data_IF_614636662670
#
_entry.id   IF_614636662670
#
_cell.length_a   1.000
_cell.length_b   1.000
_cell.length_c   1.000
_cell.angle_alpha   90.00
_cell.angle_beta   90.00
_cell.angle_gamma   90.00
#
_symmetry.space_group_name_H-M   'P 1'
#
loop_
_entity.id
_entity.type
_entity.pdbx_description
1 polymer ?
2 polymer ?
3 non-polymer ?
4 water ?
#
# COMPACT_ATOMS: atom_id res chain seq x y z
N UNK A 1 -10.38 -4.53 1.42
CA UNK A 1 -9.69 -3.19 1.24
C UNK A 1 -8.75 -3.04 2.45
N UNK A 2 -7.89 -2.04 2.41
CA UNK A 2 -6.89 -1.90 3.47
C UNK A 2 -7.49 -1.55 4.83
N UNK A 3 -8.60 -0.84 4.92
CA UNK A 3 -9.26 -0.66 6.23
C UNK A 3 -9.61 -2.01 6.85
N UNK A 4 -10.14 -2.94 6.05
CA UNK A 4 -10.53 -4.28 6.50
C UNK A 4 -9.30 -5.10 6.88
N UNK A 5 -8.23 -5.02 6.08
CA UNK A 5 -7.01 -5.72 6.46
C UNK A 5 -6.47 -5.18 7.80
N UNK A 6 -6.55 -3.89 8.04
CA UNK A 6 -6.19 -3.27 9.32
C UNK A 6 -6.97 -3.86 10.48
N UNK A 7 -8.28 -4.09 10.26
CA UNK A 7 -9.08 -4.70 11.32
C UNK A 7 -8.61 -6.12 11.63
N UNK A 8 -8.25 -6.88 10.61
CA UNK A 8 -7.74 -8.23 10.83
C UNK A 8 -6.41 -8.20 11.58
N UNK A 9 -5.55 -7.23 11.21
CA UNK A 9 -4.27 -7.11 11.91
C UNK A 9 -4.47 -6.78 13.39
N UNK A 10 -5.41 -5.85 13.65
CA UNK A 10 -5.71 -5.50 15.06
C UNK A 10 -6.15 -6.72 15.86
N UNK A 11 -7.09 -7.48 15.26
CA UNK A 11 -7.59 -8.71 15.90
C UNK A 11 -6.55 -9.78 16.14
N UNK A 12 -5.56 -9.91 15.24
CA UNK A 12 -4.59 -10.98 15.46
C UNK A 12 -3.33 -10.53 16.20
N UNK A 13 -3.00 -9.25 16.19
CA UNK A 13 -1.75 -8.77 16.72
C UNK A 13 -1.94 -7.74 17.82
N UNK A 14 -3.08 -7.09 17.89
CA UNK A 14 -3.28 -6.01 18.87
C UNK A 14 -2.66 -4.70 18.43
N UNK A 15 -2.01 -4.63 17.26
CA UNK A 15 -1.44 -3.39 16.79
C UNK A 15 -2.33 -2.70 15.78
N UNK A 16 -2.18 -1.38 15.69
CA UNK A 16 -2.81 -0.59 14.66
C UNK A 16 -1.84 -0.56 13.46
N UNK A 17 -2.33 -1.12 12.38
CA UNK A 17 -1.52 -1.28 11.18
C UNK A 17 -0.92 0.04 10.70
N UNK A 18 -1.63 1.16 10.65
CA UNK A 18 -1.06 2.38 10.09
C UNK A 18 0.12 2.93 10.88
N UNK A 19 0.29 2.50 12.13
CA UNK A 19 1.42 2.91 12.95
C UNK A 19 2.47 1.80 13.13
N UNK A 20 2.33 0.68 12.41
CA UNK A 20 3.32 -0.40 12.65
C UNK A 20 3.60 -1.13 11.35
N UNK A 21 2.84 -2.17 11.00
CA UNK A 21 3.05 -2.93 9.79
C UNK A 21 3.07 -2.09 8.52
N UNK A 22 2.27 -1.05 8.36
CA UNK A 22 2.29 -0.22 7.18
C UNK A 22 3.66 0.41 6.87
N UNK A 23 4.57 0.55 7.81
CA UNK A 23 5.88 1.11 7.54
C UNK A 23 7.02 0.13 7.88
N UNK A 24 6.72 -1.18 7.88
CA UNK A 24 7.74 -2.12 8.34
C UNK A 24 8.49 -2.90 7.30
N UNK A 25 9.81 -3.02 7.52
CA UNK A 25 10.66 -3.85 6.70
C UNK A 25 10.75 -3.44 5.24
N UNK A 26 11.08 -4.45 4.42
CA UNK A 26 11.16 -4.18 2.99
C UNK A 26 9.85 -4.55 2.29
N UNK A 27 9.01 -5.37 2.92
CA UNK A 27 7.80 -5.85 2.24
C UNK A 27 6.49 -5.44 2.90
N UNK A 28 6.45 -5.25 4.22
CA UNK A 28 5.23 -4.78 4.87
C UNK A 28 4.99 -3.31 4.52
N UNK A 29 6.04 -2.47 4.62
CA UNK A 29 5.89 -1.08 4.34
C UNK A 29 6.14 -0.68 2.89
N UNK A 30 6.74 0.48 2.68
CA UNK A 30 6.90 1.03 1.32
C UNK A 30 8.23 0.58 0.72
N UNK A 31 8.28 -0.72 0.39
CA UNK A 31 9.50 -1.27 -0.18
C UNK A 31 9.19 -1.98 -1.51
N UNK A 32 9.03 -3.27 -1.41
CA UNK A 32 8.75 -4.08 -2.62
C UNK A 32 10.06 -4.43 -3.33
N UNK A 33 11.17 -4.41 -2.61
CA UNK A 33 12.45 -4.82 -3.21
C UNK A 33 13.38 -5.15 -2.02
N UNK A 34 14.48 -5.83 -2.28
CA UNK A 34 15.38 -6.17 -1.16
C UNK A 34 14.95 -7.53 -0.58
N UNK A 35 15.60 -7.85 0.54
CA UNK A 35 15.33 -9.09 1.24
C UNK A 35 14.25 -8.91 2.32
N UNK A 36 13.42 -9.92 2.54
CA UNK A 36 12.44 -9.80 3.63
C UNK A 36 13.29 -9.91 4.91
N UNK A 37 13.20 -8.97 5.84
CA UNK A 37 14.17 -8.98 6.94
C UNK A 37 13.95 -9.97 8.05
N UNK A 38 12.73 -10.46 8.22
CA UNK A 38 12.46 -11.40 9.34
C UNK A 38 11.15 -12.08 9.02
N UNK A 39 10.64 -12.87 9.95
CA UNK A 39 9.39 -13.59 9.72
C UNK A 39 8.21 -12.67 9.45
N UNK A 40 8.09 -11.55 10.17
CA UNK A 40 7.00 -10.60 9.90
C UNK A 40 7.03 -10.11 8.46
N UNK A 41 8.22 -9.69 7.99
CA UNK A 41 8.46 -9.20 6.64
C UNK A 41 8.16 -10.32 5.65
N UNK A 42 8.51 -11.57 5.98
CA UNK A 42 8.20 -12.66 5.06
C UNK A 42 6.70 -12.90 4.96
N UNK A 43 5.92 -12.66 6.02
CA UNK A 43 4.45 -12.75 5.90
C UNK A 43 3.95 -11.74 4.87
N UNK A 44 4.53 -10.53 4.96
CA UNK A 44 4.11 -9.47 4.05
C UNK A 44 4.56 -9.73 2.60
N UNK A 45 5.73 -10.35 2.45
CA UNK A 45 6.11 -10.70 1.08
C UNK A 45 5.11 -11.70 0.53
N UNK A 46 4.75 -12.72 1.33
CA UNK A 46 3.75 -13.69 0.84
C UNK A 46 2.44 -13.00 0.50
N UNK A 47 2.02 -12.01 1.28
CA UNK A 47 0.81 -11.25 0.96
C UNK A 47 0.97 -10.47 -0.33
N UNK A 48 2.13 -9.87 -0.55
CA UNK A 48 2.38 -9.10 -1.77
C UNK A 48 2.25 -10.01 -3.00
N UNK A 49 2.80 -11.22 -2.94
CA UNK A 49 2.69 -12.17 -4.03
C UNK A 49 1.22 -12.59 -4.20
N UNK A 50 0.52 -12.79 -3.11
CA UNK A 50 -0.92 -13.08 -3.10
C UNK A 50 -1.67 -11.97 -3.83
N UNK A 51 -1.44 -10.71 -3.50
CA UNK A 51 -2.09 -9.60 -4.18
C UNK A 51 -1.74 -9.60 -5.66
N UNK A 52 -0.49 -9.96 -5.96
CA UNK A 52 0.01 -10.05 -7.33
C UNK A 52 -0.85 -11.06 -8.13
N UNK A 53 -1.33 -12.16 -7.58
CA UNK A 53 -2.18 -13.10 -8.31
C UNK A 53 -3.60 -12.61 -8.58
N UNK A 54 -4.04 -11.57 -7.88
CA UNK A 54 -5.39 -11.03 -7.98
C UNK A 54 -5.35 -9.53 -8.26
N UNK A 55 -4.34 -9.17 -9.04
CA UNK A 55 -4.12 -7.77 -9.39
C UNK A 55 -5.36 -7.11 -9.98
N UNK A 56 -6.01 -7.80 -10.93
CA UNK A 56 -7.20 -7.39 -11.61
C UNK A 56 -8.37 -7.13 -10.65
N UNK A 57 -8.32 -7.72 -9.46
CA UNK A 57 -9.33 -7.52 -8.43
C UNK A 57 -9.16 -6.20 -7.70
N UNK A 58 -8.05 -5.50 -7.90
CA UNK A 58 -7.76 -4.22 -7.24
C UNK A 58 -7.93 -4.36 -5.74
N UNK A 59 -7.01 -5.10 -5.16
CA UNK A 59 -7.04 -5.47 -3.74
C UNK A 59 -7.16 -4.26 -2.82
N UNK A 60 -6.50 -3.15 -3.12
CA UNK A 60 -6.59 -1.96 -2.26
C UNK A 60 -8.02 -1.50 -1.98
N UNK A 61 -8.81 -1.41 -3.05
CA UNK A 61 -10.18 -0.88 -2.91
C UNK A 61 -11.25 -1.98 -2.92
N UNK A 62 -10.91 -3.24 -2.98
CA UNK A 62 -11.93 -4.31 -3.06
C UNK A 62 -12.53 -4.54 -1.68
N UNK A 63 -13.77 -4.11 -1.52
CA UNK A 63 -14.36 -4.22 -0.15
C UNK A 63 -15.11 -5.56 -0.12
N UNK A 64 -14.57 -6.48 0.66
CA UNK A 64 -15.10 -7.82 0.71
C UNK A 64 -15.96 -8.08 1.94
N UNK A 65 -16.51 -9.30 1.98
CA UNK A 65 -17.26 -9.59 3.21
C UNK A 65 -16.50 -10.59 4.04
N UNK A 66 -16.34 -10.23 5.33
CA UNK A 66 -15.62 -11.12 6.25
C UNK A 66 -16.29 -10.92 7.63
N UNK A 67 -16.05 -11.87 8.50
CA UNK A 67 -16.58 -11.67 9.85
C UNK A 67 -15.59 -12.27 10.83
N UNK A 68 -15.53 -11.73 12.02
CA UNK A 68 -14.73 -12.36 13.08
C UNK A 68 -15.84 -12.97 13.95
N UNK A 69 -15.91 -14.26 14.00
CA UNK A 69 -16.97 -14.85 14.86
C UNK A 69 -16.11 -15.91 15.57
N UNK A 70 -16.25 -15.97 16.87
CA UNK A 70 -15.53 -16.96 17.64
C UNK A 70 -14.01 -16.85 17.56
N UNK A 71 -13.50 -15.62 17.43
CA UNK A 71 -12.07 -15.40 17.36
C UNK A 71 -11.47 -15.82 16.03
N UNK A 72 -12.25 -16.25 15.05
CA UNK A 72 -11.69 -16.64 13.76
C UNK A 72 -11.92 -15.56 12.70
N UNK A 73 -11.15 -15.55 11.62
CA UNK A 73 -11.37 -14.65 10.50
C UNK A 73 -12.03 -15.55 9.44
N UNK A 74 -13.24 -15.18 9.02
CA UNK A 74 -13.93 -16.01 8.00
C UNK A 74 -14.32 -15.15 6.81
N UNK A 75 -13.87 -15.51 5.61
CA UNK A 75 -14.21 -14.78 4.39
C UNK A 75 -15.50 -15.32 3.79
N UNK A 76 -16.52 -14.50 3.55
CA UNK A 76 -17.82 -15.02 3.12
C UNK A 76 -18.16 -14.86 1.65
N UNK A 77 -17.37 -14.18 0.84
CA UNK A 77 -17.74 -13.99 -0.56
C UNK A 77 -17.73 -15.26 -1.41
N UNK A 78 -18.66 -15.24 -2.37
CA UNK A 78 -18.80 -16.25 -3.39
C UNK A 78 -18.03 -15.76 -4.62
N UNK A 79 -17.97 -14.43 -4.73
CA UNK A 79 -17.30 -13.72 -5.81
C UNK A 79 -15.81 -13.97 -5.60
N UNK A 80 -15.20 -14.55 -6.64
CA UNK A 80 -13.84 -15.00 -6.55
C UNK A 80 -12.81 -13.90 -6.32
N UNK A 81 -12.93 -12.73 -6.91
CA UNK A 81 -12.03 -11.63 -6.65
C UNK A 81 -12.10 -11.20 -5.17
N UNK A 82 -13.32 -10.95 -4.70
CA UNK A 82 -13.48 -10.46 -3.32
C UNK A 82 -13.00 -11.49 -2.32
N UNK A 83 -13.37 -12.73 -2.52
CA UNK A 83 -12.96 -13.84 -1.67
C UNK A 83 -11.44 -14.02 -1.66
N UNK A 84 -10.83 -13.96 -2.85
CA UNK A 84 -9.39 -14.19 -2.88
C UNK A 84 -8.65 -13.05 -2.17
N UNK A 85 -9.04 -11.82 -2.41
CA UNK A 85 -8.42 -10.68 -1.70
C UNK A 85 -8.60 -10.89 -0.19
N UNK A 86 -9.81 -11.19 0.25
CA UNK A 86 -10.03 -11.48 1.67
C UNK A 86 -9.13 -12.62 2.13
N UNK A 87 -9.00 -13.74 1.39
CA UNK A 87 -8.11 -14.81 1.85
C UNK A 87 -6.65 -14.35 1.89
N UNK A 88 -6.24 -13.47 0.96
CA UNK A 88 -4.87 -12.97 1.07
C UNK A 88 -4.67 -12.22 2.40
N UNK A 89 -5.60 -11.35 2.77
CA UNK A 89 -5.51 -10.56 3.99
C UNK A 89 -5.61 -11.43 5.23
N UNK A 90 -6.55 -12.38 5.17
CA UNK A 90 -6.73 -13.30 6.31
C UNK A 90 -5.42 -14.06 6.57
N UNK A 91 -4.85 -14.63 5.48
CA UNK A 91 -3.62 -15.39 5.68
C UNK A 91 -2.51 -14.49 6.22
N UNK A 92 -2.40 -13.26 5.71
CA UNK A 92 -1.34 -12.37 6.18
C UNK A 92 -1.54 -11.98 7.65
N UNK A 93 -2.78 -11.67 8.04
CA UNK A 93 -3.01 -11.31 9.44
C UNK A 93 -2.75 -12.49 10.37
N UNK A 94 -3.06 -13.70 9.93
CA UNK A 94 -2.76 -14.88 10.74
C UNK A 94 -1.23 -15.02 10.93
N UNK A 95 -0.53 -14.95 9.80
CA UNK A 95 0.94 -15.04 9.79
C UNK A 95 1.54 -13.97 10.67
N UNK A 96 1.13 -12.70 10.54
CA UNK A 96 1.67 -11.63 11.35
C UNK A 96 1.49 -11.89 12.86
N UNK A 97 0.29 -12.36 13.24
CA UNK A 97 -0.03 -12.66 14.62
C UNK A 97 0.86 -13.82 15.13
N UNK A 98 1.14 -14.80 14.27
CA UNK A 98 2.01 -15.91 14.65
C UNK A 98 3.45 -15.43 14.89
N UNK A 99 3.80 -14.29 14.32
CA UNK A 99 5.18 -13.82 14.48
C UNK A 99 5.32 -12.54 15.25
N UNK A 100 4.30 -12.12 16.01
CA UNK A 100 4.33 -10.84 16.72
C UNK A 100 5.42 -10.77 17.79
N UNK A 101 5.83 -11.93 18.34
CA UNK A 101 6.88 -11.91 19.33
C UNK A 101 8.25 -11.63 18.72
N UNK A 102 8.44 -11.65 17.40
CA UNK A 102 9.76 -11.20 16.92
C UNK A 102 9.66 -9.83 16.27
N UNK A 103 8.50 -9.19 16.32
CA UNK A 103 8.31 -7.86 15.72
C UNK A 103 9.42 -6.94 16.25
N UNK A 104 10.17 -6.32 15.35
CA UNK A 104 11.30 -5.48 15.79
C UNK A 104 11.11 -4.06 15.34
N UNK A 105 10.99 -3.11 16.27
CA UNK A 105 10.74 -1.71 15.90
C UNK A 105 11.86 -1.06 15.10
N UNK A 106 13.06 -1.65 15.03
CA UNK A 106 14.15 -1.15 14.18
C UNK A 106 13.75 -1.19 12.69
N UNK A 107 12.81 -2.06 12.32
CA UNK A 107 12.35 -2.12 10.92
C UNK A 107 11.21 -1.16 10.63
N UNK A 108 10.71 -0.36 11.60
CA UNK A 108 9.74 0.66 11.23
C UNK A 108 10.47 1.80 10.52
N UNK A 109 10.01 2.31 9.39
CA UNK A 109 10.56 3.39 8.60
C UNK A 109 11.93 3.04 8.01
N UNK A 110 12.22 1.78 7.84
CA UNK A 110 13.51 1.23 7.42
C UNK A 110 13.66 1.19 5.92
N UNK A 111 12.52 1.03 5.23
CA UNK A 111 12.56 0.82 3.78
C UNK A 111 13.36 1.80 2.95
N UNK A 112 13.15 3.10 3.15
CA UNK A 112 13.74 4.16 2.37
C UNK A 112 15.26 4.20 2.43
N UNK A 113 15.90 3.74 3.48
CA UNK A 113 17.39 3.82 3.47
C UNK A 113 18.04 2.48 3.41
N UNK A 114 17.30 1.39 3.22
CA UNK A 114 17.89 0.04 3.10
C UNK A 114 17.19 -0.69 1.94
N UNK A 115 16.83 -1.92 2.04
CA UNK A 115 16.11 -2.69 1.03
C UNK A 115 16.66 -2.61 -0.39
N UNK A 116 17.97 -2.83 -0.56
CA UNK A 116 18.52 -2.82 -1.91
C UNK A 116 19.19 -4.17 -2.23
N UNK A 117 18.97 -5.19 -1.41
CA UNK A 117 19.54 -6.50 -1.69
C UNK A 117 18.84 -7.04 -2.95
N UNK A 118 19.37 -8.09 -3.57
CA UNK A 118 18.62 -8.69 -4.68
C UNK A 118 17.23 -9.03 -4.14
N UNK A 119 16.15 -8.73 -4.84
CA UNK A 119 14.81 -8.95 -4.31
C UNK A 119 14.26 -10.36 -4.28
N UNK A 120 13.36 -10.58 -3.28
CA UNK A 120 12.62 -11.86 -3.27
C UNK A 120 11.86 -12.05 -4.57
N UNK A 121 11.58 -13.25 -5.02
CA UNK A 121 10.85 -13.57 -6.23
C UNK A 121 9.59 -14.33 -5.85
N UNK A 122 8.43 -13.85 -6.29
CA UNK A 122 7.19 -14.55 -6.00
C UNK A 122 7.17 -15.92 -6.69
N UNK B 1 7.92 0.21 -7.89
CA UNK B 1 7.46 -0.37 -6.60
C UNK B 1 7.30 0.75 -5.59
N UNK B 2 6.81 0.42 -4.39
CA UNK B 2 6.65 1.45 -3.36
C UNK B 2 7.95 2.08 -2.94
N UNK B 3 9.06 1.35 -2.94
CA UNK B 3 10.36 1.94 -2.59
C UNK B 3 10.64 3.13 -3.49
N UNK B 4 10.38 2.98 -4.79
CA UNK B 4 10.62 4.03 -5.78
C UNK B 4 9.60 5.16 -5.71
N UNK B 5 8.34 4.80 -5.42
CA UNK B 5 7.31 5.83 -5.25
C UNK B 5 7.72 6.76 -4.11
N UNK B 6 8.20 6.17 -2.99
CA UNK B 6 8.64 6.95 -1.83
C UNK B 6 9.74 7.95 -2.21
N UNK B 7 10.71 7.48 -3.01
CA UNK B 7 11.80 8.34 -3.47
C UNK B 7 11.30 9.47 -4.35
N UNK B 8 10.31 9.20 -5.21
CA UNK B 8 9.74 10.27 -6.02
C UNK B 8 9.12 11.33 -5.08
N UNK B 9 8.35 10.87 -4.10
CA UNK B 9 7.69 11.81 -3.19
C UNK B 9 8.71 12.63 -2.44
N UNK B 10 9.70 11.94 -1.85
CA UNK B 10 10.74 12.67 -1.13
C UNK B 10 11.53 13.59 -2.02
N UNK B 11 11.86 13.14 -3.23
CA UNK B 11 12.65 14.03 -4.11
C UNK B 11 11.86 15.23 -4.57
N UNK B 12 10.54 15.11 -4.71
CA UNK B 12 9.73 16.23 -5.13
C UNK B 12 9.33 17.19 -4.00
N UNK B 13 8.99 16.67 -2.84
CA UNK B 13 8.48 17.48 -1.74
C UNK B 13 9.50 17.74 -0.63
N UNK B 14 10.54 16.91 -0.54
CA UNK B 14 11.53 17.14 0.52
C UNK B 14 11.66 15.91 1.42
N UNK B 15 12.82 15.73 2.03
CA UNK B 15 13.06 14.55 2.88
C UNK B 15 11.93 14.33 3.87
N UNK B 16 11.61 13.11 4.25
CA UNK B 16 10.60 12.69 5.18
C UNK B 16 9.19 12.83 4.61
N UNK B 17 8.99 13.38 3.43
CA UNK B 17 7.70 13.64 2.86
C UNK B 17 6.82 12.40 2.72
N UNK B 18 7.42 11.29 2.28
CA UNK B 18 6.65 10.07 2.11
C UNK B 18 5.91 9.63 3.37
N UNK B 19 6.40 9.84 4.58
CA UNK B 19 5.69 9.45 5.80
C UNK B 19 4.37 10.18 6.02
N UNK B 20 4.15 11.30 5.34
CA UNK B 20 2.90 12.01 5.33
C UNK B 20 1.82 11.30 4.54
N UNK B 21 2.16 10.35 3.67
CA UNK B 21 1.24 9.69 2.77
C UNK B 21 1.01 8.23 3.13
N UNK B 22 1.38 7.81 4.33
CA UNK B 22 1.22 6.44 4.80
C UNK B 22 -0.23 6.08 5.04
N UNK B 23 -0.96 7.02 5.58
CA UNK B 23 -2.37 6.91 5.93
C UNK B 23 -2.92 8.34 5.93
N UNK B 24 -3.54 8.73 4.82
CA UNK B 24 -4.08 10.10 4.79
C UNK B 24 -5.39 10.05 4.06
N UNK B 25 -6.44 10.74 4.52
CA UNK B 25 -7.68 10.71 3.75
C UNK B 25 -8.23 9.28 3.65
N UNK B 26 -9.12 9.06 2.68
CA UNK B 26 -9.66 7.70 2.53
C UNK B 26 -8.77 6.82 1.61
N UNK B 27 -7.87 7.44 0.83
CA UNK B 27 -7.09 6.64 -0.14
C UNK B 27 -5.56 6.71 -0.09
N UNK B 28 -4.96 7.68 0.55
CA UNK B 28 -3.52 7.80 0.59
C UNK B 28 -2.89 6.75 1.51
N UNK B 29 -2.15 5.84 0.87
CA UNK B 29 -1.40 4.79 1.56
C UNK B 29 -2.33 3.66 1.96
N UNK B 30 -3.16 3.85 2.95
CA UNK B 30 -4.11 2.91 3.48
C UNK B 30 -5.54 3.23 3.05
N UNK B 31 -6.52 2.56 3.65
CA UNK B 31 -7.92 2.87 3.34
C UNK B 31 -8.47 2.15 2.13
N UNK B 32 -9.04 2.90 1.16
CA UNK B 32 -9.53 2.24 -0.06
C UNK B 32 -11.05 2.20 -0.13
N UNK B 33 -11.75 3.12 0.50
CA UNK B 33 -13.18 3.17 0.46
C UNK B 33 -13.63 4.60 0.77
N UNK B 34 -14.73 5.03 0.15
CA UNK B 34 -15.28 6.33 0.45
C UNK B 34 -15.01 7.42 -0.56
N UNK B 35 -15.46 8.64 -0.29
CA UNK B 35 -15.20 9.78 -1.18
C UNK B 35 -13.90 10.42 -0.71
N UNK B 36 -13.02 10.72 -1.63
CA UNK B 36 -11.72 11.34 -1.34
C UNK B 36 -11.98 12.60 -0.53
N UNK B 37 -11.18 12.95 0.46
CA UNK B 37 -11.48 14.03 1.37
C UNK B 37 -11.08 15.41 0.86
N UNK B 38 -10.10 15.43 -0.06
CA UNK B 38 -9.62 16.75 -0.54
C UNK B 38 -8.77 16.51 -1.80
N UNK B 39 -8.04 17.50 -2.24
CA UNK B 39 -7.26 17.31 -3.48
C UNK B 39 -6.12 16.32 -3.28
N UNK B 40 -5.41 16.33 -2.15
CA UNK B 40 -4.33 15.32 -1.98
C UNK B 40 -4.95 13.91 -2.03
N UNK B 41 -6.03 13.66 -1.32
CA UNK B 41 -6.71 12.36 -1.29
C UNK B 41 -7.17 11.93 -2.69
N UNK B 42 -7.70 12.90 -3.45
CA UNK B 42 -8.08 12.70 -4.82
C UNK B 42 -6.88 12.25 -5.66
N UNK B 43 -5.69 12.84 -5.46
CA UNK B 43 -4.49 12.34 -6.12
C UNK B 43 -4.31 10.85 -5.80
N UNK B 44 -4.50 10.49 -4.52
CA UNK B 44 -4.32 9.07 -4.17
C UNK B 44 -5.39 8.16 -4.78
N UNK B 45 -6.63 8.64 -4.85
CA UNK B 45 -7.69 7.88 -5.46
C UNK B 45 -7.39 7.62 -6.94
N UNK B 46 -6.97 8.68 -7.65
CA UNK B 46 -6.56 8.55 -9.05
C UNK B 46 -5.40 7.60 -9.20
N UNK B 47 -4.45 7.64 -8.25
CA UNK B 47 -3.32 6.71 -8.28
C UNK B 47 -3.76 5.27 -8.13
N UNK B 48 -4.75 4.95 -7.28
CA UNK B 48 -5.30 3.61 -7.18
C UNK B 48 -6.02 3.23 -8.48
N UNK B 49 -6.77 4.14 -9.11
CA UNK B 49 -7.44 3.87 -10.36
C UNK B 49 -6.39 3.54 -11.43
N UNK B 50 -5.29 4.30 -11.38
CA UNK B 50 -4.19 4.12 -12.31
C UNK B 50 -3.58 2.74 -12.13
N UNK B 51 -3.28 2.33 -10.87
CA UNK B 51 -2.76 1.03 -10.58
C UNK B 51 -3.76 -0.08 -10.95
N UNK B 52 -5.06 0.18 -10.74
CA UNK B 52 -6.11 -0.76 -11.11
C UNK B 52 -6.15 -1.10 -12.58
N UNK B 53 -5.72 -0.21 -13.46
CA UNK B 53 -5.67 -0.47 -14.89
C UNK B 53 -4.43 -1.26 -15.30
N UNK B 54 -3.47 -1.46 -14.42
CA UNK B 54 -2.28 -2.23 -14.80
C UNK B 54 -2.54 -3.73 -14.82
N UNK B 55 -2.10 -4.39 -15.89
CA UNK B 55 -2.28 -5.84 -16.02
C UNK B 55 -0.95 -6.58 -16.14
N UNK B 56 -0.85 -7.71 -15.47
CA UNK B 56 0.25 -8.64 -15.53
C UNK B 56 1.35 -8.45 -14.51
N UNK B 57 1.47 -7.26 -13.95
CA UNK B 57 2.43 -6.95 -12.94
C UNK B 57 1.80 -6.39 -11.67
N UNK B 58 2.58 -6.54 -10.64
CA UNK B 58 2.24 -6.14 -9.29
C UNK B 58 2.84 -4.77 -8.99
N UNK B 59 2.00 -3.76 -8.85
CA UNK B 59 2.44 -2.38 -8.64
C UNK B 59 3.27 -2.16 -7.37
N UNK B 60 3.06 -2.92 -6.31
CA UNK B 60 3.88 -2.82 -5.12
C UNK B 60 5.29 -3.41 -5.33
N UNK B 61 5.43 -4.42 -6.16
CA UNK B 61 6.68 -5.10 -6.40
C UNK B 61 7.41 -4.82 -7.70
N UNK B 62 6.76 -4.26 -8.72
CA UNK B 62 7.44 -4.08 -9.99
C UNK B 62 8.48 -2.97 -9.93
N UNK B 63 9.70 -3.29 -10.33
CA UNK B 63 10.76 -2.27 -10.33
C UNK B 63 10.90 -1.70 -11.73
N UNK B 64 10.62 -0.41 -11.82
CA UNK B 64 10.71 0.31 -13.10
C UNK B 64 11.99 1.15 -13.11
N UNK B 65 12.13 2.05 -14.08
CA UNK B 65 13.29 2.93 -14.04
C UNK B 65 12.81 4.37 -14.14
N UNK B 66 13.39 5.29 -13.38
CA UNK B 66 13.06 6.72 -13.42
C UNK B 66 14.30 7.51 -13.01
N UNK B 67 14.31 8.81 -13.17
CA UNK B 67 15.35 9.64 -12.59
C UNK B 67 14.81 11.05 -12.37
N UNK B 68 15.58 11.88 -11.67
CA UNK B 68 15.26 13.27 -11.49
C UNK B 68 16.17 14.05 -12.45
N UNK B 69 15.57 14.94 -13.21
CA UNK B 69 16.35 15.74 -14.15
C UNK B 69 15.97 17.16 -13.78
N UNK B 70 16.92 17.90 -13.25
CA UNK B 70 16.70 19.26 -12.79
C UNK B 70 15.51 19.32 -11.83
N UNK B 71 15.34 18.36 -10.93
CA UNK B 71 14.27 18.31 -9.96
C UNK B 71 12.96 17.73 -10.49
N UNK B 72 12.87 17.39 -11.76
CA UNK B 72 11.58 16.82 -12.22
C UNK B 72 11.73 15.30 -12.38
N UNK B 73 10.64 14.62 -12.13
CA UNK B 73 10.62 13.16 -12.18
C UNK B 73 10.60 12.75 -13.65
N UNK B 74 11.46 11.83 -14.10
CA UNK B 74 11.32 11.46 -15.51
C UNK B 74 11.31 9.93 -15.58
N UNK B 75 10.23 9.35 -16.06
CA UNK B 75 10.19 7.90 -16.24
C UNK B 75 10.88 7.60 -17.59
N UNK B 76 11.68 6.55 -17.63
CA UNK B 76 12.35 6.28 -18.92
C UNK B 76 12.73 4.80 -18.92
N UNK B 77 13.01 4.30 -20.12
CA UNK B 77 13.48 2.94 -20.34
C UNK B 77 12.49 1.86 -19.91
N UNK B 78 11.24 2.21 -19.69
CA UNK B 78 10.23 1.26 -19.23
C UNK B 78 9.38 0.66 -20.36
N UNK B 79 9.16 -0.64 -20.34
CA UNK B 79 8.35 -1.36 -21.28
C UNK B 79 7.07 -1.87 -20.62
N UNK B 80 5.99 -1.97 -21.37
CA UNK B 80 4.75 -2.57 -20.92
C UNK B 80 4.24 -2.08 -19.57
N UNK B 81 3.97 -2.99 -18.63
CA UNK B 81 3.43 -2.70 -17.30
C UNK B 81 4.36 -1.82 -16.47
N UNK B 82 5.67 -1.94 -16.66
CA UNK B 82 6.64 -1.08 -15.99
C UNK B 82 6.49 0.38 -16.37
N UNK B 83 6.18 0.63 -17.64
CA UNK B 83 5.93 1.98 -18.10
C UNK B 83 4.72 2.57 -17.39
N UNK B 84 3.63 1.86 -17.41
CA UNK B 84 2.38 2.33 -16.82
C UNK B 84 2.54 2.58 -15.32
N UNK B 85 3.11 1.63 -14.58
CA UNK B 85 3.33 1.82 -13.15
C UNK B 85 4.15 3.07 -12.82
N UNK B 86 5.27 3.25 -13.49
CA UNK B 86 6.10 4.45 -13.30
C UNK B 86 5.27 5.71 -13.52
N UNK B 87 4.47 5.71 -14.61
CA UNK B 87 3.67 6.90 -14.90
C UNK B 87 2.63 7.17 -13.83
N UNK B 88 2.01 6.11 -13.30
CA UNK B 88 1.06 6.29 -12.20
C UNK B 88 1.77 7.03 -11.04
N UNK B 89 2.88 6.51 -10.60
CA UNK B 89 3.66 7.11 -9.52
C UNK B 89 4.12 8.51 -9.83
N UNK B 90 4.71 8.74 -11.04
CA UNK B 90 5.13 10.08 -11.41
C UNK B 90 4.00 11.10 -11.26
N UNK B 91 2.84 10.82 -11.84
CA UNK B 91 1.69 11.72 -11.80
C UNK B 91 1.19 11.94 -10.37
N UNK B 92 1.14 10.91 -9.56
CA UNK B 92 0.69 11.06 -8.19
C UNK B 92 1.65 11.91 -7.37
N UNK B 93 2.98 11.66 -7.52
CA UNK B 93 3.95 12.44 -6.76
C UNK B 93 3.83 13.90 -7.15
N UNK B 94 3.68 14.17 -8.46
CA UNK B 94 3.51 15.55 -8.93
C UNK B 94 2.24 16.18 -8.38
N UNK B 95 1.17 15.42 -8.37
CA UNK B 95 -0.11 15.87 -7.79
C UNK B 95 0.02 16.15 -6.30
N UNK B 96 0.74 15.38 -5.49
CA UNK B 96 0.95 15.70 -4.09
C UNK B 96 1.67 17.04 -3.95
N UNK B 97 2.72 17.22 -4.75
CA UNK B 97 3.55 18.42 -4.75
C UNK B 97 2.65 19.61 -5.15
N UNK B 98 1.82 19.48 -6.19
CA UNK B 98 0.93 20.56 -6.56
C UNK B 98 -0.03 20.94 -5.41
N UNK B 99 -0.51 19.94 -4.67
CA UNK B 99 -1.53 20.23 -3.65
C UNK B 99 -1.04 20.25 -2.22
N UNK B 100 0.28 20.37 -2.05
CA UNK B 100 0.89 20.36 -0.74
C UNK B 100 0.31 21.45 0.17
N UNK B 101 0.03 22.64 -0.36
CA UNK B 101 -0.50 23.73 0.43
C UNK B 101 -1.78 23.39 1.21
N UNK B 102 -2.61 22.47 0.74
CA UNK B 102 -3.85 22.16 1.45
C UNK B 102 -3.78 20.85 2.22
N UNK B 103 -2.61 20.26 2.37
CA UNK B 103 -2.53 19.04 3.21
C UNK B 103 -3.04 19.41 4.60
N UNK B 104 -3.95 18.63 5.12
CA UNK B 104 -4.62 18.83 6.39
C UNK B 104 -4.25 17.69 7.33
N UNK B 105 -3.43 18.02 8.34
CA UNK B 105 -2.99 16.98 9.29
C UNK B 105 -4.12 16.29 10.01
N UNK B 106 -5.30 16.83 10.16
CA UNK B 106 -6.49 16.17 10.69
C UNK B 106 -7.06 15.06 9.81
N UNK B 107 -6.56 14.92 8.57
CA UNK B 107 -6.98 13.81 7.72
C UNK B 107 -6.01 12.64 7.80
N UNK B 108 -4.96 12.76 8.62
CA UNK B 108 -4.04 11.64 8.80
C UNK B 108 -4.65 10.53 9.66
N UNK B 109 -4.33 9.29 9.35
CA UNK B 109 -4.71 8.15 10.18
C UNK B 109 -6.21 8.05 10.43
N UNK B 110 -7.03 8.25 9.39
CA UNK B 110 -8.45 8.08 9.49
C UNK B 110 -8.85 6.63 9.74
N UNK B 111 -9.95 6.42 10.46
CA UNK B 111 -10.48 5.08 10.63
C UNK B 111 -11.49 4.84 9.52
N UNK B 112 -11.84 3.57 9.26
CA UNK B 112 -12.81 3.29 8.23
C UNK B 112 -14.15 3.98 8.47
N UNK B 113 -14.53 4.25 9.72
CA UNK B 113 -15.80 4.94 10.00
C UNK B 113 -15.81 6.33 9.44
N UNK B 114 -14.69 6.95 9.04
CA UNK B 114 -14.74 8.29 8.43
C UNK B 114 -14.91 8.23 6.91
N UNK B 115 -14.76 7.04 6.35
CA UNK B 115 -14.81 6.80 4.92
C UNK B 115 -15.92 5.84 4.54
N UNK B 116 -17.16 6.28 4.70
CA UNK B 116 -18.36 5.55 4.40
C UNK B 116 -18.47 5.19 2.91
N UNK B 117 -19.13 4.07 2.65
CA UNK B 117 -19.29 3.63 1.28
C UNK B 117 -20.05 4.66 0.43
N UNK B 118 -19.44 5.00 -0.72
CA UNK B 118 -20.13 5.90 -1.62
C UNK B 118 -20.10 5.31 -3.03
N UNK B 119 -20.63 6.06 -3.98
CA UNK B 119 -20.59 5.59 -5.36
C UNK B 119 -19.33 5.98 -6.12
N UNK B 120 -18.26 6.43 -5.49
CA UNK B 120 -17.03 6.84 -6.16
C UNK B 120 -16.44 5.87 -7.16
N UNK B 121 -16.44 6.25 -8.43
CA UNK B 121 -15.92 5.44 -9.53
C UNK B 121 -14.70 6.02 -10.23
N UNK B 122 -13.88 5.13 -10.79
CA UNK B 122 -12.66 5.51 -11.50
C UNK B 122 -12.96 6.14 -12.86
X LIG C 1 -0.90 7.01 -2.51
X LIG C 1 -0.02 7.46 -1.58
X LIG C 1 -0.87 7.34 -3.70
X LIG C 1 -1.72 5.89 -1.99
#
# INVERSE_FOLDING_TARGET
NLFQFGDMILQKTGKEAVHSYAIYGCYCGWGGQGRAQDATDRCCFAQDCCYGRVNDCNPKTATYTYSRENGDIVCGDDDLCLRAVCECDRAAAICLGENVNTYDKNYEYYSISHCTEESEQC
NLFQFAKMINGKLGAFSVWNYISYGCYCGWGGQGTPKDATDRCCFVHDCCYGRVRGCNPKLAIYYYSFKKGNIVCGKNNGCLRDICECDRVAANCFHQNKNTYNANYKFLSSSRCRQTGEKC
ACT C O OXT CH3
#
